data_IF_728463276902
#
_entry.id   IF_728463276902
#
_cell.length_a   1.000
_cell.length_b   1.000
_cell.length_c   1.000
_cell.angle_alpha   90.00
_cell.angle_beta   90.00
_cell.angle_gamma   90.00
#
_symmetry.space_group_name_H-M   'P 1'
#
loop_
_entity.id
_entity.type
_entity.pdbx_description
1 polymer ?
#
# COMPACT_ATOMS: atom_id res chain seq x y z
N UNK A 1 45.49 -0.78 -4.84
CA UNK A 1 44.22 -0.92 -5.07
C UNK A 1 43.34 -1.34 -3.86
N UNK A 2 43.21 -0.78 -2.74
CA UNK A 2 42.61 -1.12 -2.07
C UNK A 2 40.28 -1.07 -3.04
N UNK A 3 39.95 -2.03 -2.72
CA UNK A 3 38.84 -1.89 -2.88
C UNK A 3 38.09 -1.55 -1.91
N UNK A 4 37.03 -0.27 -1.66
CA UNK A 4 36.22 -0.06 -0.62
C UNK A 4 35.50 -0.51 -0.44
N UNK A 5 35.02 -1.90 0.68
CA UNK A 5 34.02 -2.09 0.83
C UNK A 5 32.89 -1.15 1.40
N UNK A 6 32.60 -0.69 0.17
CA UNK A 6 31.46 0.31 1.09
C UNK A 6 30.36 -0.67 2.12
N UNK A 7 30.14 -1.09 3.49
CA UNK A 7 29.15 -1.66 3.74
C UNK A 7 28.17 -1.17 3.35
N UNK A 8 27.33 -2.45 2.99
CA UNK A 8 26.11 -2.39 2.49
C UNK A 8 25.29 -2.59 3.58
N UNK A 9 25.15 -1.10 4.33
CA UNK A 9 24.28 -1.26 5.40
C UNK A 9 22.66 -0.70 4.81
N UNK A 10 22.16 -1.44 4.71
CA UNK A 10 20.52 -1.09 4.42
C UNK A 10 20.38 -0.06 5.44
N UNK A 11 19.71 1.25 4.45
CA UNK A 11 18.72 2.38 4.61
C UNK A 11 17.67 2.52 5.83
N UNK A 12 18.04 2.87 6.96
CA UNK A 12 16.57 3.24 7.75
C UNK A 12 14.81 3.34 7.18
N UNK A 13 14.23 2.36 7.38
CA UNK A 13 13.07 2.64 7.07
C UNK A 13 12.01 2.97 8.03
N UNK A 14 10.74 3.36 7.49
CA UNK A 14 9.36 3.27 8.62
C UNK A 14 8.50 2.06 7.51
N UNK A 15 7.24 1.64 8.56
CA UNK A 15 6.12 1.20 7.68
C UNK A 15 5.18 1.76 8.04
N UNK A 16 4.33 2.37 6.88
CA UNK A 16 3.13 3.02 7.46
C UNK A 16 1.91 2.01 7.42
N UNK A 17 0.79 1.81 8.56
CA UNK A 17 -0.23 1.17 8.25
C UNK A 17 -1.64 1.76 8.81
N UNK A 18 -2.67 2.28 8.06
CA UNK A 18 -3.83 2.45 8.67
C UNK A 18 -4.63 1.64 9.35
N UNK A 19 -5.47 1.48 10.20
CA UNK A 19 -5.88 0.59 10.72
C UNK A 19 -7.22 1.22 10.98
N UNK A 20 -8.77 0.82 10.14
CA UNK A 20 -10.25 1.23 10.64
C UNK A 20 -11.11 -0.10 10.67
N UNK A 21 -11.48 -0.40 11.62
CA UNK A 21 -12.29 -1.96 11.93
C UNK A 21 -11.80 -2.86 11.43
N UNK A 22 -10.58 -3.02 11.34
CA UNK A 22 -9.99 -4.27 10.64
C UNK A 22 -9.66 -5.57 11.64
N UNK A 23 -9.73 -5.61 13.07
CA UNK A 23 -9.04 -6.81 13.69
C UNK A 23 -8.01 -7.74 13.10
N UNK A 24 -9.12 -8.82 12.54
CA UNK A 24 -8.28 -9.94 12.36
C UNK A 24 -7.08 -9.30 11.14
N UNK A 25 -7.37 -8.60 10.37
CA UNK A 25 -6.28 -8.33 9.09
C UNK A 25 -5.14 -7.87 10.04
N UNK A 26 -5.60 -6.70 10.51
CA UNK A 26 -4.40 -5.80 10.98
C UNK A 26 -3.43 -6.57 12.20
N UNK A 27 -4.07 -7.93 12.99
CA UNK A 27 -3.55 -8.49 13.85
C UNK A 27 -2.98 -9.41 12.81
N UNK A 28 -3.09 -10.10 11.60
CA UNK A 28 -2.57 -11.40 10.76
C UNK A 28 -0.93 -10.32 10.45
N UNK A 29 -1.87 -9.32 9.89
CA UNK A 29 -0.22 -8.41 9.17
C UNK A 29 0.46 -7.86 10.41
N UNK A 30 0.71 -7.50 11.56
CA UNK A 30 0.96 -7.10 12.52
C UNK A 30 1.99 -8.52 12.92
N UNK A 31 1.48 -9.34 13.01
CA UNK A 31 1.71 -10.44 13.51
C UNK A 31 2.97 -11.38 12.79
N UNK A 32 3.08 -11.35 11.04
CA UNK A 32 3.97 -11.37 10.50
C UNK A 32 4.97 -10.78 10.43
N UNK A 33 4.80 -9.01 10.32
CA UNK A 33 5.74 -8.07 10.19
C UNK A 33 6.57 -8.05 11.73
N UNK A 34 6.21 -8.82 12.91
CA UNK A 34 6.70 -9.31 14.28
C UNK A 34 7.38 -9.76 14.22
N UNK A 35 6.87 -11.00 12.93
CA UNK A 35 7.77 -12.46 13.02
C UNK A 35 9.08 -12.06 12.50
N UNK A 36 8.98 -11.60 11.24
CA UNK A 36 10.12 -10.78 10.81
C UNK A 36 11.41 -9.83 11.46
N UNK A 37 11.09 -9.12 12.25
CA UNK A 37 11.74 -8.15 12.92
C UNK A 37 12.44 -9.38 13.98
N UNK A 38 11.66 -10.20 14.75
CA UNK A 38 12.58 -11.45 15.82
C UNK A 38 13.01 -12.51 15.29
N UNK A 39 12.90 -12.84 14.22
CA UNK A 39 14.12 -14.28 13.10
C UNK A 39 15.03 -13.00 12.62
N UNK A 40 15.18 -11.64 13.12
CA UNK A 40 16.27 -10.96 12.25
C UNK A 40 16.37 -10.35 10.95
N UNK A 41 15.34 -10.69 10.21
CA UNK A 41 15.36 -10.33 8.75
C UNK A 41 15.67 -9.06 8.44
N UNK A 42 14.84 -7.89 9.61
CA UNK A 42 15.50 -6.79 9.53
C UNK A 42 16.02 -6.27 11.00
N UNK A 43 17.60 -5.06 11.04
CA UNK A 43 17.87 -5.26 12.26
C UNK A 43 16.46 -3.89 12.82
N UNK A 44 16.02 -4.42 14.07
CA UNK A 44 15.13 -4.00 14.52
C UNK A 44 15.81 -1.98 14.95
N UNK A 45 17.10 -1.76 14.77
CA UNK A 45 16.84 -0.50 15.38
C UNK A 45 17.46 0.32 14.44
N UNK A 46 16.80 -0.31 12.76
CA UNK A 46 16.69 0.20 11.79
C UNK A 46 15.13 0.51 11.25
N UNK A 47 14.58 -0.08 11.36
CA UNK A 47 12.82 -0.52 11.48
C UNK A 47 11.72 0.33 11.69
N UNK A 48 11.30 1.48 11.62
CA UNK A 48 10.27 1.45 12.67
C UNK A 48 8.68 1.61 11.85
N UNK A 49 7.60 0.85 12.72
CA UNK A 49 6.29 0.40 12.59
C UNK A 49 5.80 1.30 12.75
N UNK A 50 4.23 2.56 12.25
CA UNK A 50 3.79 2.87 12.54
C UNK A 50 2.21 2.40 11.86
N UNK A 51 1.44 2.79 12.78
CA UNK A 51 0.59 2.78 13.06
C UNK A 51 -0.69 3.59 13.04
N UNK A 52 -1.56 4.18 12.12
CA UNK A 52 -2.88 5.14 12.67
C UNK A 52 -3.65 4.08 12.84
N UNK A 53 -4.81 4.41 14.46
CA UNK A 53 -6.00 3.52 14.18
C UNK A 53 -6.65 5.26 13.85
N UNK A 54 -7.46 4.94 12.78
CA UNK A 54 -8.80 5.53 11.93
C UNK A 54 -10.08 6.21 12.84
N UNK A 55 -9.82 6.27 13.79
CA UNK A 55 -11.09 6.10 15.01
C UNK A 55 -12.28 4.67 15.14
N UNK A 56 -11.36 3.86 15.28
CA UNK A 56 -11.56 2.33 15.05
C UNK A 56 -12.98 2.64 16.13
N UNK A 57 -12.60 2.68 17.50
CA UNK A 57 -13.55 2.52 18.79
C UNK A 57 -13.98 1.48 18.78
N UNK A 58 -13.11 0.11 18.49
CA UNK A 58 -13.42 -1.15 19.07
C UNK A 58 -12.25 -2.13 19.34
N UNK A 59 -12.85 -3.16 19.49
CA UNK A 59 -11.52 -4.49 19.72
C UNK A 59 -10.14 -4.13 18.98
N UNK A 60 -9.78 -3.73 17.54
CA UNK A 60 -8.77 -3.48 17.09
C UNK A 60 -8.01 -2.13 17.75
N UNK A 61 -8.65 -1.11 18.29
CA UNK A 61 -7.96 0.28 18.52
C UNK A 61 -7.19 -0.53 20.19
N UNK A 62 -7.87 -1.45 20.95
CA UNK A 62 -7.58 -2.38 22.29
C UNK A 62 -6.22 -2.91 22.24
N UNK A 63 -6.43 -3.76 21.04
CA UNK A 63 -5.20 -4.31 20.32
C UNK A 63 -3.63 -3.68 20.23
N UNK A 64 -4.22 -2.75 18.87
CA UNK A 64 -3.29 -1.88 18.65
C UNK A 64 -2.47 -1.33 20.32
N UNK A 65 -3.29 -0.68 21.01
CA UNK A 65 -2.59 -0.14 22.71
C UNK A 65 -1.54 -0.95 23.01
N UNK A 66 -2.12 -2.63 23.04
CA UNK A 66 -1.17 -3.70 23.21
C UNK A 66 0.04 -3.89 23.27
N UNK A 67 0.33 -3.61 22.06
CA UNK A 67 1.54 -3.48 21.33
C UNK A 67 2.93 -2.34 21.69
N UNK A 68 3.49 -2.95 22.29
CA UNK A 68 4.97 -1.85 22.71
C UNK A 68 6.04 -1.61 21.84
N UNK A 69 6.21 -2.39 20.57
CA UNK A 69 6.57 -2.31 19.21
C UNK A 69 6.84 -1.40 18.28
N UNK A 70 5.11 -1.01 18.28
CA UNK A 70 4.82 -0.05 17.40
C UNK A 70 4.34 1.44 17.81
N UNK A 71 4.63 2.37 17.03
CA UNK A 71 4.28 3.80 17.21
C UNK A 71 2.84 4.19 16.62
N UNK A 72 1.65 4.01 18.15
CA UNK A 72 0.76 4.36 17.45
C UNK A 72 -0.02 5.79 17.77
N UNK A 73 -0.58 5.99 16.61
CA UNK A 73 -1.24 7.28 16.70
C UNK A 73 -3.08 6.64 16.46
N UNK A 74 -3.71 7.57 17.38
CA UNK A 74 -4.61 7.51 17.75
C UNK A 74 -5.20 8.80 17.17
N UNK A 75 -6.18 8.63 16.00
CA UNK A 75 -6.76 10.03 15.31
C UNK A 75 -7.93 9.74 15.30
N UNK A 76 -8.69 11.28 15.84
CA UNK A 76 -10.25 11.29 16.03
C UNK A 76 -10.11 12.21 14.12
N UNK A 77 -11.29 11.90 13.63
CA UNK A 77 -11.38 12.74 12.22
C UNK A 77 -12.47 14.19 12.88
N UNK A 78 -12.38 15.31 11.78
CA UNK A 78 -12.88 16.19 12.15
C UNK A 78 -13.71 16.32 11.12
N UNK A 79 -15.59 16.06 11.75
CA UNK A 79 -16.36 15.89 11.09
C UNK A 79 -16.44 14.71 10.02
N UNK A 80 -17.12 14.60 9.06
CA UNK A 80 -17.34 13.53 8.04
C UNK A 80 -16.36 13.79 6.99
N UNK A 81 -15.57 12.57 6.64
CA UNK A 81 -14.17 12.76 5.92
C UNK A 81 -14.87 11.37 4.87
N UNK A 82 -14.92 11.35 3.64
CA UNK A 82 -14.82 10.14 2.96
C UNK A 82 -13.66 9.75 2.59
N UNK A 83 -13.49 7.95 2.62
CA UNK A 83 -12.61 7.10 3.16
C UNK A 83 -11.07 7.36 2.58
N UNK A 84 -10.95 7.63 1.66
CA UNK A 84 -9.95 7.69 0.65
C UNK A 84 -9.19 9.27 1.92
N UNK A 85 -10.33 10.20 1.60
CA UNK A 85 -9.66 11.49 2.61
C UNK A 85 -9.20 11.13 4.01
N UNK A 86 -10.20 10.38 5.04
CA UNK A 86 -9.64 9.75 6.13
C UNK A 86 -8.41 9.04 5.63
N UNK A 87 -7.73 8.16 4.62
CA UNK A 87 -6.80 7.19 4.93
C UNK A 87 -5.39 8.18 4.52
N UNK A 88 -5.78 9.22 3.82
CA UNK A 88 -4.77 10.38 3.43
C UNK A 88 -4.51 10.85 4.59
N UNK A 89 -4.89 11.75 5.11
CA UNK A 89 -5.10 12.14 6.15
C UNK A 89 -4.12 11.61 7.30
N UNK A 90 -4.22 10.35 7.12
CA UNK A 90 -4.23 9.29 8.40
C UNK A 90 -2.48 8.94 7.92
N UNK A 91 -2.07 8.71 6.81
CA UNK A 91 -1.09 9.04 5.87
C UNK A 91 0.21 10.16 6.01
N UNK A 92 -0.92 11.38 6.17
CA UNK A 92 0.31 12.27 6.65
C UNK A 92 0.48 12.81 7.75
N UNK A 93 -0.24 12.02 8.82
CA UNK A 93 0.42 12.34 10.36
C UNK A 93 1.18 11.40 10.69
N UNK A 94 1.76 10.26 10.01
CA UNK A 94 2.68 9.10 10.25
C UNK A 94 3.98 9.90 9.02
N UNK A 95 3.41 10.72 8.03
CA UNK A 95 4.85 11.03 7.33
C UNK A 95 5.32 12.31 7.97
N UNK A 96 4.50 12.95 9.19
CA UNK A 96 4.97 14.54 10.06
C UNK A 96 6.24 13.81 11.13
N UNK A 97 5.58 12.66 11.29
CA UNK A 97 6.32 12.11 13.08
C UNK A 97 7.85 11.53 12.55
N UNK A 98 7.48 10.62 11.20
CA UNK A 98 8.90 9.76 10.58
C UNK A 98 9.81 10.76 10.52
N UNK A 99 11.20 10.41 10.65
CA UNK A 99 12.61 10.76 10.44
C UNK A 99 13.80 9.62 9.71
N UNK A 100 12.77 8.55 9.40
CA UNK A 100 13.45 8.10 8.55
C UNK A 100 14.07 8.38 6.95
N UNK A 101 14.51 8.36 5.93
CA UNK A 101 14.92 8.74 4.72
C UNK A 101 13.40 8.46 3.80
N UNK A 102 13.44 7.14 4.46
CA UNK A 102 12.24 6.08 3.36
C UNK A 102 11.20 5.17 4.13
N UNK A 103 9.87 5.79 3.42
CA UNK A 103 8.19 5.28 4.22
C UNK A 103 7.91 3.83 3.19
N UNK A 104 7.58 2.74 3.96
CA UNK A 104 6.97 1.70 2.96
C UNK A 104 5.44 2.21 3.53
N UNK A 105 4.51 2.73 2.26
CA UNK A 105 3.18 2.59 2.48
C UNK A 105 2.76 1.20 2.77
N UNK A 106 1.54 0.63 2.98
CA UNK A 106 1.31 -0.86 3.71
C UNK A 106 -0.08 -0.75 4.20
N UNK A 107 -1.09 -1.22 3.68
CA UNK A 107 -2.40 -1.58 4.13
C UNK A 107 -3.03 -3.09 4.97
N UNK A 108 -3.17 -2.70 6.03
CA UNK A 108 -3.46 -4.20 6.96
C UNK A 108 -3.92 -5.33 6.51
N UNK A 109 -4.83 -5.30 5.64
CA UNK A 109 -4.75 -6.20 4.19
C UNK A 109 -3.93 -6.79 3.54
N UNK A 110 -2.36 -6.59 3.49
CA UNK A 110 -1.45 -6.80 3.07
C UNK A 110 -0.51 -7.52 3.57
N UNK A 111 -0.19 -8.68 3.51
CA UNK A 111 0.72 -9.74 4.35
C UNK A 111 2.26 -10.23 3.69
N UNK A 112 2.60 -9.81 4.31
CA UNK A 112 4.32 -9.86 3.99
C UNK A 112 4.79 -11.03 4.31
N UNK A 113 5.25 -12.54 3.50
CA UNK A 113 5.53 -13.51 3.78
C UNK A 113 7.43 -13.74 3.73
N UNK A 114 7.65 -12.74 2.27
CA UNK A 114 9.22 -12.67 2.44
C UNK A 114 9.69 -11.26 2.82
N UNK A 115 10.67 -11.05 3.92
CA UNK A 115 10.88 -9.76 3.92
C UNK A 115 11.75 -9.02 3.21
N UNK A 116 12.60 -9.90 2.35
CA UNK A 116 13.12 -9.36 1.09
C UNK A 116 13.03 -8.34 0.38
N UNK A 117 11.49 -8.52 -0.07
CA UNK A 117 10.71 -7.66 -0.84
C UNK A 117 11.31 -6.07 -0.09
N UNK A 118 10.90 -5.60 0.68
CA UNK A 118 11.62 -4.43 1.59
C UNK A 118 12.75 -4.20 1.15
N UNK A 119 13.97 -5.08 0.91
CA UNK A 119 15.18 -4.74 0.80
C UNK A 119 15.10 -4.43 -0.89
N UNK A 120 14.92 -5.30 -1.61
CA UNK A 120 14.29 -5.08 -3.12
C UNK A 120 13.93 -4.45 -3.61
N UNK A 121 12.94 -3.32 -2.95
CA UNK A 121 12.70 -2.22 -3.48
C UNK A 121 13.14 -1.05 -3.31
N UNK A 122 13.92 -1.05 -1.94
CA UNK A 122 14.86 0.23 -1.17
C UNK A 122 16.11 -0.01 -2.28
N UNK A 123 16.85 -0.64 -2.92
CA UNK A 123 17.77 -0.81 -4.02
C UNK A 123 17.27 -0.46 -5.45
N UNK A 124 16.10 -0.20 -5.25
CA UNK A 124 15.18 0.11 -6.84
C UNK A 124 15.18 1.94 -6.56
N UNK A 125 15.34 2.65 -5.24
CA UNK A 125 15.05 3.77 -4.59
C UNK A 125 16.38 4.52 -5.20
N UNK A 126 16.47 4.86 -5.84
CA UNK A 126 17.87 5.88 -7.09
C UNK A 126 17.80 7.31 -6.34
N UNK A 127 18.67 7.85 -6.88
CA UNK A 127 18.78 9.78 -6.55
C UNK A 127 17.82 10.05 -7.40
N UNK A 128 17.25 9.60 -8.47
CA UNK A 128 16.13 9.79 -9.16
C UNK A 128 14.94 9.13 -9.03
N UNK A 129 14.65 8.07 -8.32
CA UNK A 129 13.48 7.43 -8.24
C UNK A 129 12.88 8.07 -6.70
N UNK A 130 12.02 8.38 -6.64
CA UNK A 130 10.99 9.09 -5.54
C UNK A 130 9.88 7.74 -4.62
N UNK A 131 9.85 7.12 -5.99
CA UNK A 131 9.14 5.83 -5.12
C UNK A 131 8.86 4.35 -5.87
N UNK A 132 8.58 3.57 -5.13
CA UNK A 132 8.69 2.15 -5.92
C UNK A 132 7.54 1.53 -5.74
N UNK A 133 6.91 0.70 -6.54
CA UNK A 133 5.44 0.48 -6.32
C UNK A 133 4.69 -0.49 -7.49
N UNK A 134 4.17 -1.16 -7.46
CA UNK A 134 3.02 -1.31 -8.63
C UNK A 134 1.36 -1.13 -8.98
N UNK A 135 1.56 -0.80 -10.31
CA UNK A 135 -0.04 -0.38 -10.77
C UNK A 135 -0.69 -1.22 -10.52
N UNK A 136 -0.45 -2.74 -10.80
CA UNK A 136 -1.74 -3.51 -10.49
C UNK A 136 -1.70 -4.61 -9.51
N UNK A 137 -2.66 -5.01 -9.30
CA UNK A 137 -2.75 -6.04 -7.98
C UNK A 137 -3.04 -7.60 -8.49
N UNK A 138 -2.37 -8.69 -8.31
CA UNK A 138 -3.20 -9.80 -8.92
C UNK A 138 -4.23 -10.80 -8.22
N UNK A 139 -4.96 -9.93 -7.44
CA UNK A 139 -5.23 -10.58 -6.19
C UNK A 139 -6.81 -11.83 -6.89
N UNK A 140 -6.50 -12.63 -8.25
CA UNK A 140 -7.84 -12.97 -8.65
C UNK A 140 -6.57 -14.36 -9.30
N UNK A 141 -5.20 -14.17 -9.22
CA UNK A 141 -4.77 -14.99 -10.19
C UNK A 141 -4.27 -14.31 -11.08
N UNK A 142 -3.56 -14.79 -11.95
CA UNK A 142 -2.89 -14.56 -13.15
C UNK A 142 -4.13 -14.76 -14.36
N UNK A 143 -4.49 -15.91 -14.58
CA UNK A 143 -5.18 -15.33 -16.03
C UNK A 143 -6.74 -14.94 -15.49
N UNK A 144 -7.54 -14.98 -14.28
CA UNK A 144 -8.13 -13.93 -14.50
C UNK A 144 -7.81 -12.10 -14.84
N UNK A 145 -6.48 -11.92 -13.74
CA UNK A 145 -5.93 -10.72 -13.99
C UNK A 145 -5.58 -10.47 -15.82
N UNK A 146 -4.70 -11.29 -16.15
CA UNK A 146 -4.75 -11.08 -17.79
C UNK A 146 -6.31 -11.28 -18.30
N UNK A 147 -7.67 -11.67 -18.33
CA UNK A 147 -8.57 -11.32 -18.71
C UNK A 147 -9.06 -10.38 -18.58
N UNK A 148 -9.50 -9.80 -17.02
CA UNK A 148 -9.42 -8.46 -16.48
C UNK A 148 -8.78 -7.43 -17.64
N UNK A 149 -7.83 -7.27 -17.62
CA UNK A 149 -6.72 -6.31 -18.66
C UNK A 149 -7.08 -6.29 -20.12
N UNK A 150 -7.54 -7.33 -20.42
CA UNK A 150 -8.09 -7.63 -21.91
C UNK A 150 -9.23 -7.08 -22.29
N UNK A 151 -10.18 -7.22 -21.15
CA UNK A 151 -11.73 -6.96 -21.29
C UNK A 151 -11.78 -5.60 -20.85
N UNK A 152 -10.46 -4.68 -20.21
CA UNK A 152 -10.87 -3.78 -19.96
C UNK A 152 -9.93 -2.99 -21.40
N UNK A 153 -9.22 -3.72 -22.10
CA UNK A 153 -8.33 -2.69 -22.89
C UNK A 153 -9.81 -2.87 -24.22
N UNK A 154 -10.65 -3.55 -24.61
CA UNK A 154 -11.52 -3.64 -25.60
C UNK A 154 -12.43 -2.88 -25.15
N UNK A 155 -13.48 -2.89 -24.15
CA UNK A 155 -14.41 -1.78 -23.60
C UNK A 155 -13.28 -0.58 -23.65
N UNK A 156 -12.17 -0.04 -23.58
CA UNK A 156 -11.72 1.43 -24.12
C UNK A 156 -11.73 1.56 -25.22
N UNK A 157 -11.46 0.82 -26.53
CA UNK A 157 -11.45 1.21 -27.64
C UNK A 157 -12.92 1.08 -28.50
N UNK A 158 -14.11 0.12 -27.47
CA UNK A 158 -15.31 0.00 -28.13
C UNK A 158 -15.80 1.36 -27.37
N UNK A 159 -15.85 1.70 -26.67
CA UNK A 159 -16.52 3.19 -25.70
C UNK A 159 -15.97 4.31 -26.97
N UNK A 160 -14.52 4.34 -26.96
CA UNK A 160 -14.10 4.85 -27.76
C UNK A 160 -14.40 5.36 -29.43
N UNK A 161 -14.46 4.41 -29.84
CA UNK A 161 -15.35 4.32 -31.23
C UNK A 161 -16.36 4.60 -31.19
N UNK A 162 -17.18 4.10 -30.55
CA UNK A 162 -18.93 4.69 -30.18
C UNK A 162 -18.88 6.19 -30.24
N UNK A 163 -17.93 6.82 -29.53
CA UNK A 163 -17.67 8.25 -29.69
C UNK A 163 -17.50 8.87 -30.51
N UNK A 164 -16.69 8.53 -31.31
CA UNK A 164 -16.15 8.84 -32.35
C UNK A 164 -16.90 8.62 -33.72
N UNK A 165 -17.94 7.11 -33.47
CA UNK A 165 -19.07 7.67 -33.93
C UNK A 165 -20.38 8.68 -33.16
N UNK A 166 -20.24 9.46 -32.74
CA UNK A 166 -21.51 10.44 -32.36
C UNK A 166 -22.25 9.45 -31.40
N UNK A 167 -22.47 7.95 -31.04
CA UNK A 167 -23.12 7.13 -31.13
C UNK A 167 -22.73 7.10 -28.85
N UNK A 168 -23.51 7.19 -28.05
CA UNK A 168 -24.22 7.36 -26.96
C UNK A 168 -23.12 6.26 -26.21
N UNK A 169 -21.76 6.91 -25.26
CA UNK A 169 -21.02 5.72 -24.46
C UNK A 169 -20.67 6.34 -23.84
N UNK A 170 -20.82 5.62 -22.64
CA UNK A 170 -19.74 6.18 -21.19
C UNK A 170 -18.21 6.38 -21.44
N UNK A 171 -18.00 7.29 -20.50
CA UNK A 171 -16.28 8.00 -20.86
C UNK A 171 -15.53 6.25 -20.87
N UNK A 172 -14.35 6.60 -22.16
CA UNK A 172 -13.18 5.57 -21.88
C UNK A 172 -12.82 5.54 -20.92
N UNK A 173 -12.53 4.93 -19.59
CA UNK A 173 -11.56 4.70 -18.55
C UNK A 173 -10.15 4.38 -19.25
N UNK A 174 -9.04 4.48 -18.57
CA UNK A 174 -7.81 3.67 -18.88
C UNK A 174 -8.08 2.84 -18.67
N UNK A 175 -7.26 1.68 -19.65
CA UNK A 175 -7.34 -0.05 -19.35
C UNK A 175 -6.26 -0.25 -18.99
N UNK A 176 -5.28 0.39 -18.56
CA UNK A 176 -4.07 0.28 -17.21
C UNK A 176 -4.24 1.23 -16.53
N UNK A 177 -4.22 0.23 -15.30
CA UNK A 177 -3.85 1.69 -14.04
C UNK A 177 -2.63 2.51 -13.91
N UNK A 178 -2.36 3.97 -13.84
CA UNK A 178 -1.75 5.04 -14.40
C UNK A 178 -0.67 5.08 -12.94
N UNK A 179 -1.54 4.44 -11.73
CA UNK A 179 -0.54 5.03 -10.44
C UNK A 179 -0.67 4.01 -9.66
N UNK A 180 0.61 4.06 -9.13
CA UNK A 180 0.96 2.51 -7.91
C UNK A 180 0.56 3.01 -6.87
N UNK A 181 0.01 1.56 -6.35
CA UNK A 181 -0.84 1.65 -5.30
C UNK A 181 -0.52 1.61 -4.28
N UNK A 182 -0.96 1.84 -3.30
CA UNK A 182 -0.53 2.69 -1.90
C UNK A 182 -0.57 0.99 -0.67
N UNK A 183 -1.17 0.05 -1.48
CA UNK A 183 -0.98 -1.20 -0.40
C UNK A 183 0.18 -1.67 0.15
N UNK A 184 1.31 -1.77 -0.76
CA UNK A 184 2.73 -2.31 -0.73
C UNK A 184 3.60 -1.17 -1.93
N UNK A 185 4.25 0.11 -1.24
CA UNK A 185 4.76 1.15 -2.18
C UNK A 185 6.02 1.80 -1.00
N UNK A 186 6.89 2.15 -1.76
CA UNK A 186 8.21 2.75 -0.97
C UNK A 186 8.44 4.28 -1.65
N UNK A 187 8.74 5.15 -0.60
CA UNK A 187 8.20 6.74 -0.81
C UNK A 187 9.71 6.88 -0.42
N UNK A 188 10.43 7.94 -1.37
CA UNK A 188 11.31 8.97 -0.29
C UNK A 188 10.87 10.29 0.09
N UNK A 189 10.93 9.68 1.20
CA UNK A 189 9.90 11.02 2.19
C UNK A 189 10.72 12.46 2.76
N UNK A 190 12.13 11.80 2.39
CA UNK A 190 13.06 12.84 2.90
C UNK A 190 13.31 14.02 1.43
N UNK A 191 12.92 13.52 0.34
CA UNK A 191 12.37 14.17 -0.93
C UNK A 191 11.25 14.86 -0.57
N UNK A 192 10.42 14.29 -0.37
CA UNK A 192 8.70 14.95 -0.26
C UNK A 192 8.61 15.67 0.66
N UNK A 193 9.60 15.85 1.89
CA UNK A 193 9.55 17.09 3.13
C UNK A 193 10.65 17.97 2.80
N UNK A 194 11.74 17.90 2.21
CA UNK A 194 12.62 18.81 1.52
C UNK A 194 11.75 19.83 0.32
N UNK A 195 10.30 19.55 -0.28
CA UNK A 195 9.74 19.52 -0.94
C UNK A 195 7.91 20.59 -0.70
N UNK A 196 7.89 20.06 0.89
CA UNK A 196 6.63 20.08 1.13
C UNK A 196 5.56 19.86 0.81
N UNK A 197 5.88 18.25 -0.44
CA UNK A 197 4.67 16.92 -0.49
C UNK A 197 4.05 16.41 0.14
N UNK A 198 2.63 15.90 0.37
CA UNK A 198 2.14 14.95 1.15
C UNK A 198 1.42 14.17 0.48
N UNK A 199 1.01 13.13 1.21
CA UNK A 199 0.11 11.90 0.03
C UNK A 199 -1.09 12.45 0.18
N UNK A 200 -1.87 13.31 0.93
CA UNK A 200 -3.43 13.44 0.78
C UNK A 200 -3.19 15.41 0.12
N UNK A 201 -3.25 15.11 -1.41
CA UNK A 201 -3.12 16.34 -2.57
C UNK A 201 -4.60 16.51 -2.78
N UNK A 202 -4.67 17.81 -3.08
CA UNK A 202 -5.75 18.28 -4.22
C UNK A 202 -6.88 17.21 -3.62
N UNK A 203 -7.92 16.69 -2.78
CA UNK A 203 -8.35 16.05 -2.35
C UNK A 203 -9.01 15.19 -3.21
N UNK A 204 -7.94 14.38 -3.66
CA UNK A 204 -7.69 13.46 -4.84
C UNK A 204 -7.55 11.76 -3.50
N UNK A 205 -7.34 10.89 -4.57
CA UNK A 205 -6.79 9.75 -3.21
C UNK A 205 -5.61 9.55 -3.09
N UNK A 206 -5.15 9.22 -2.38
CA UNK A 206 -3.61 9.51 -1.41
C UNK A 206 -2.80 9.16 -2.60
N UNK A 207 -1.29 10.00 -2.77
CA UNK A 207 -0.24 9.44 -3.72
C UNK A 207 -0.82 10.35 -5.28
N UNK A 208 -2.01 9.84 -6.17
CA UNK A 208 -2.34 10.37 -7.06
C UNK A 208 -2.16 11.59 -7.88
N UNK A 209 -1.78 12.72 -6.82
CA UNK A 209 -1.62 14.23 -6.94
C UNK A 209 -0.25 14.24 -7.19
N UNK A 210 0.24 13.83 -5.87
CA UNK A 210 1.77 13.72 -5.56
C UNK A 210 2.89 12.96 -7.04
N UNK A 211 2.33 12.30 -7.50
CA UNK A 211 2.45 11.08 -8.89
C UNK A 211 2.76 12.07 -10.24
N UNK A 212 1.37 12.77 -10.43
CA UNK A 212 1.35 13.55 -11.55
C UNK A 212 2.37 14.38 -11.45
N UNK A 213 2.61 14.90 -10.03
CA UNK A 213 3.63 15.86 -9.71
C UNK A 213 5.08 15.77 -9.99
N UNK A 214 5.18 14.51 -9.72
CA UNK A 214 6.69 13.82 -10.22
C UNK A 214 6.63 13.59 -12.11
N UNK A 215 5.61 13.48 -12.32
CA UNK A 215 6.22 13.68 -13.99
C UNK A 215 6.57 14.67 -14.67
N UNK A 216 6.22 15.84 -13.47
CA UNK A 216 6.57 17.10 -14.27
C UNK A 216 8.05 17.73 -13.67
N UNK A 217 8.28 16.83 -12.97
CA UNK A 217 9.40 17.46 -12.52
C UNK A 217 10.45 16.97 -12.78
N UNK A 218 10.98 15.54 -13.65
CA UNK A 218 11.56 14.83 -13.98
C UNK A 218 12.27 13.70 -13.47
N UNK A 219 11.19 13.37 -12.06
CA UNK A 219 11.33 12.46 -11.07
C UNK A 219 10.57 11.16 -11.54
N UNK A 220 11.03 10.26 -10.90
CA UNK A 220 10.74 8.40 -11.40
C UNK A 220 10.27 7.82 -10.71
N UNK A 221 9.06 7.51 -11.24
CA UNK A 221 8.49 6.06 -10.29
C UNK A 221 8.93 5.00 -11.11
N UNK A 222 9.34 4.11 -9.94
CA UNK A 222 9.79 2.97 -10.96
C UNK A 222 9.09 1.90 -10.39
N UNK A 223 8.36 0.97 -11.28
CA UNK A 223 7.40 0.18 -10.80
C UNK A 223 7.50 -0.93 -11.46
N UNK A 224 7.22 -2.14 -10.33
CA UNK A 224 7.37 -3.40 -10.34
C UNK A 224 5.92 -4.72 -10.99
N UNK A 225 6.90 -5.36 -11.59
CA UNK A 225 5.61 -6.15 -11.84
C UNK A 225 4.69 -7.04 -11.04
N UNK A 226 3.33 -6.89 -11.09
CA UNK A 226 3.01 -7.38 -9.90
C UNK A 226 3.54 -9.15 -9.57
N UNK A 227 3.68 -10.35 -10.66
CA UNK A 227 3.95 -10.82 -10.91
C UNK A 227 4.73 -11.25 -10.26
N UNK A 228 5.87 -10.37 -10.07
CA UNK A 228 7.25 -10.42 -8.96
C UNK A 228 6.81 -9.96 -7.99
N UNK A 229 6.32 -9.09 -7.58
CA UNK A 229 5.71 -8.33 -5.95
C UNK A 229 5.20 -9.71 -5.38
N UNK A 230 4.01 -10.24 -6.31
CA UNK A 230 3.46 -11.24 -5.34
C UNK A 230 3.70 -12.29 -5.12
N UNK A 231 4.78 -12.82 -5.38
CA UNK A 231 6.06 -13.57 -4.94
C UNK A 231 5.99 -14.07 -3.46
N UNK A 232 6.13 -12.44 -3.16
CA UNK A 232 6.94 -12.16 -1.73
C UNK A 232 5.27 -11.53 -0.90
N UNK A 233 4.49 -11.48 -1.59
CA UNK A 233 3.12 -10.72 -0.40
C UNK A 233 1.72 -11.67 -1.07
N UNK A 234 0.63 -11.08 -0.12
CA UNK A 234 -0.77 -11.25 -0.58
C UNK A 234 -0.87 -9.70 -0.20
N UNK A 235 -2.33 -9.64 -0.83
CA UNK A 235 -2.84 -8.16 -0.44
C UNK A 235 -4.61 -8.80 -0.86
N UNK A 236 -5.59 -8.40 0.50
CA UNK A 236 -6.92 -9.05 0.44
C UNK A 236 -7.76 -7.77 -0.30
N UNK A 237 -7.48 -7.49 -1.22
CA UNK A 237 -8.32 -5.97 -1.85
C UNK A 237 -9.64 -6.18 -1.28
N UNK A 238 -10.26 -4.67 -0.74
CA UNK A 238 -10.74 -3.95 0.05
C UNK A 238 -11.33 -4.98 1.55
N UNK A 239 -10.36 -5.30 2.53
CA UNK A 239 -10.54 -6.08 3.01
C UNK A 239 -11.45 -5.28 4.02
N UNK A 240 -11.08 -3.95 3.99
CA UNK A 240 -11.96 -3.11 5.07
C UNK A 240 -12.94 -2.69 4.70
N UNK A 241 -13.40 -2.29 3.61
CA UNK A 241 -14.63 -2.04 2.87
C UNK A 241 -15.48 -3.30 3.37
N UNK A 242 -14.54 -4.20 3.09
CA UNK A 242 -15.94 -5.91 3.27
C UNK A 242 -16.02 -6.38 4.17
N UNK A 243 -15.32 -5.76 5.32
CA UNK A 243 -15.49 -6.06 6.62
C UNK A 243 -16.65 -5.04 7.86
N UNK A 244 -16.33 -3.81 7.05
CA UNK A 244 -17.03 -2.56 7.67
C UNK A 244 -18.37 -2.31 7.01
N UNK A 245 -18.74 -2.72 5.55
CA UNK A 245 -19.68 -2.77 4.90
C UNK A 245 -20.83 -4.06 5.14
N UNK A 246 -20.57 -4.88 6.20
CA UNK A 246 -21.12 -6.05 6.00
C UNK A 246 -21.71 -6.76 4.43
N UNK A 247 -20.42 -6.78 3.92
CA UNK A 247 -20.71 -8.08 2.79
C UNK A 247 -21.62 -9.19 3.43
N UNK A 248 -22.77 -8.83 3.27
CA UNK A 248 -24.58 -9.54 3.26
C UNK A 248 -23.79 -11.45 2.81
N UNK A 249 -23.11 -11.12 1.24
CA UNK A 249 -23.13 -12.13 0.60
C UNK A 249 -21.88 -13.14 0.91
N UNK A 250 -21.52 -14.10 0.98
CA UNK A 250 -20.60 -14.78 0.96
C UNK A 250 -20.26 -15.55 -0.03
N UNK A 251 -19.81 -14.37 -1.13
CA UNK A 251 -19.38 -14.21 -2.13
C UNK A 251 -18.12 -14.88 -1.86
N UNK A 252 -17.97 -15.41 -3.50
CA UNK A 252 -16.27 -16.33 -3.75
C UNK A 252 -15.13 -15.57 -3.04
N UNK A 253 -15.09 -14.16 -3.37
CA UNK A 253 -14.23 -13.30 -2.97
C UNK A 253 -13.86 -13.44 -1.29
N UNK A 254 -14.88 -13.41 -0.28
CA UNK A 254 -14.94 -13.10 0.94
C UNK A 254 -14.31 -14.92 1.84
N UNK A 255 -15.13 -15.65 1.15
CA UNK A 255 -14.21 -17.36 1.08
C UNK A 255 -13.32 -17.34 0.75
N UNK A 256 -12.81 -16.72 -0.47
CA UNK A 256 -10.75 -17.10 -0.70
C UNK A 256 -10.16 -16.04 0.29
N UNK A 257 -10.60 -15.08 0.75
CA UNK A 257 -9.91 -13.78 2.39
C UNK A 257 -9.83 -14.70 3.59
N UNK A 258 -11.02 -15.14 3.53
CA UNK A 258 -11.03 -16.11 4.85
C UNK A 258 -10.00 -17.62 4.66
N UNK A 259 -10.14 -18.30 3.42
CA UNK A 259 -9.14 -19.34 3.41
C UNK A 259 -7.45 -18.80 3.40
N UNK A 260 -7.11 -17.66 2.75
CA UNK A 260 -5.87 -16.88 3.06
C UNK A 260 -5.82 -16.79 4.82
N UNK A 261 -6.59 -16.31 5.50
CA UNK A 261 -6.42 -15.79 7.30
C UNK A 261 -6.54 -17.91 7.74
N UNK A 262 -6.96 -18.08 7.08
CA UNK A 262 -6.78 -19.50 7.74
C UNK A 262 -5.48 -20.27 7.50
N UNK A 263 -4.86 -19.95 6.43
CA UNK A 263 -3.97 -20.70 5.95
C UNK A 263 -2.64 -20.55 7.34
N UNK A 264 -2.62 -19.02 7.42
CA UNK A 264 -1.67 -18.20 7.91
C UNK A 264 -1.56 -18.44 9.17
N UNK A 265 -3.23 -18.60 9.92
CA UNK A 265 -3.01 -18.81 11.64
C UNK A 265 -2.85 -20.85 11.60
N UNK A 266 -3.09 -21.49 10.30
CA UNK A 266 -2.48 -23.07 10.58
C UNK A 266 -0.64 -23.36 10.35
N UNK A 267 -0.02 -22.20 9.64
CA UNK A 267 1.52 -22.42 9.41
C UNK A 267 2.01 -21.65 10.77
#
# INVERSE_FOLDING_TARGET
MLLNQETNVTPKFSIALVNYKTLALTKTCLTLLKQHLDDGAFDANRVQVWVVDNNSQDASTEYLRSLDWIHLIERLPEGHEEGFAAHGKALDMILEKVQDDYLFLMHTDTFVYEPEVFHELLQKCTQKTVAVGCLEQLNRGYFKTSWRLFSRFFKHYIRRGKRLLGLKAREPKPWREQYIKSFFALWDVKWMKQHGYTFFMQNRIPTYALQDILETQEKYIHTVSPMWLFKFLDHVEAGTVGLVAGYNDMNRRVKRKMAILKKIHQS
#
